data_IF_899494025372
#
_entry.id   IF_899494025372
#
_cell.length_a   1.000
_cell.length_b   1.000
_cell.length_c   1.000
_cell.angle_alpha   90.00
_cell.angle_beta   90.00
_cell.angle_gamma   90.00
#
_symmetry.space_group_name_H-M   'P 1'
#
loop_
_entity.id
_entity.type
_entity.pdbx_description
1 polymer ?
#
# COMPACT_ATOMS: atom_id res chain seq x y z
N UNK A 1 -18.73 89.75 29.30
CA UNK A 1 -18.37 89.25 29.42
C UNK A 1 -19.32 87.77 28.91
N UNK A 2 -18.63 87.25 28.18
CA UNK A 2 -19.57 86.37 27.75
C UNK A 2 -18.44 84.74 27.26
N UNK A 3 -18.28 83.79 28.47
CA UNK A 3 -18.10 82.73 28.43
C UNK A 3 -18.72 81.33 27.31
N UNK A 4 -17.74 81.32 26.39
CA UNK A 4 -17.82 79.84 25.87
C UNK A 4 -18.17 78.99 26.44
N UNK A 5 -18.94 77.72 26.56
CA UNK A 5 -18.55 76.44 26.71
C UNK A 5 -18.42 75.93 25.43
N UNK A 6 -17.69 75.32 24.88
CA UNK A 6 -17.33 73.99 24.14
C UNK A 6 -17.54 72.90 24.34
N UNK A 7 -18.58 71.84 23.97
CA UNK A 7 -18.90 70.55 24.51
C UNK A 7 -18.13 69.68 23.43
N UNK A 8 -17.40 68.77 23.94
CA UNK A 8 -16.50 67.83 23.16
C UNK A 8 -17.60 66.54 23.19
N UNK A 9 -17.95 66.12 21.87
CA UNK A 9 -18.11 64.90 21.66
C UNK A 9 -17.56 63.79 21.32
N UNK A 10 -17.12 63.10 22.33
CA UNK A 10 -16.29 62.07 21.90
C UNK A 10 -17.12 60.69 21.14
N UNK A 11 -17.01 60.62 20.11
CA UNK A 11 -17.41 59.64 19.20
C UNK A 11 -16.75 58.34 19.20
N UNK A 12 -17.41 57.78 20.06
CA UNK A 12 -17.25 55.84 20.84
C UNK A 12 -17.22 55.34 19.39
N UNK A 13 -16.39 54.57 18.03
CA UNK A 13 -16.07 53.95 17.51
C UNK A 13 -16.31 52.54 18.08
N UNK A 14 -17.58 51.48 17.75
CA UNK A 14 -17.91 50.76 18.28
C UNK A 14 -17.32 49.69 17.17
N UNK A 15 -16.41 49.28 17.18
CA UNK A 15 -15.51 48.20 16.34
C UNK A 15 -17.20 47.01 15.85
N UNK A 16 -17.50 46.89 15.29
CA UNK A 16 -18.44 45.92 15.25
C UNK A 16 -17.78 44.17 14.63
N UNK A 17 -17.56 42.93 15.96
CA UNK A 17 -16.31 42.18 15.57
C UNK A 17 -16.67 41.64 13.94
N UNK A 18 -16.12 41.52 13.54
CA UNK A 18 -16.24 40.99 11.69
C UNK A 18 -16.45 39.16 11.61
N UNK A 19 -17.26 39.16 11.20
CA UNK A 19 -17.84 37.82 11.35
C UNK A 19 -16.21 36.43 10.85
N UNK A 20 -16.48 35.71 11.44
CA UNK A 20 -14.99 34.95 11.77
C UNK A 20 -15.27 34.43 10.52
N UNK A 21 -14.49 34.66 8.92
CA UNK A 21 -14.67 34.11 8.05
C UNK A 21 -14.86 32.24 8.21
N UNK A 22 -16.06 31.63 7.77
CA UNK A 22 -16.10 29.76 8.38
C UNK A 22 -15.14 29.69 7.50
N UNK A 23 -14.35 28.28 8.27
CA UNK A 23 -13.23 27.38 8.43
C UNK A 23 -13.18 26.85 6.83
N UNK A 24 -11.73 26.93 5.73
CA UNK A 24 -12.18 27.13 4.89
C UNK A 24 -11.95 24.94 4.54
N UNK A 25 -12.50 25.03 3.46
CA UNK A 25 -12.55 23.09 3.50
C UNK A 25 -11.29 22.44 3.07
N UNK A 26 -10.81 21.69 4.26
CA UNK A 26 -9.62 20.26 3.93
C UNK A 26 -9.29 19.87 2.41
N UNK A 27 -8.28 20.18 1.91
CA UNK A 27 -8.18 19.87 0.51
C UNK A 27 -6.53 19.31 0.67
N UNK A 28 -7.24 17.46 -0.05
CA UNK A 28 -6.39 16.81 0.53
C UNK A 28 -6.17 16.41 -1.25
N UNK A 29 -4.23 15.96 -1.32
CA UNK A 29 -4.26 15.57 -2.63
C UNK A 29 -3.65 14.14 -2.76
N UNK A 30 -3.65 13.04 -3.56
CA UNK A 30 -3.03 11.96 -4.12
C UNK A 30 -2.47 11.95 -5.41
N UNK A 31 -1.82 11.20 -5.37
CA UNK A 31 -1.03 11.38 -6.58
C UNK A 31 -0.65 9.68 -6.88
N UNK A 32 -1.08 8.91 -8.32
CA UNK A 32 -0.91 8.01 -8.31
C UNK A 32 0.06 7.31 -9.97
N UNK A 33 0.53 6.32 -9.07
CA UNK A 33 1.74 5.76 -10.01
C UNK A 33 1.55 5.68 -12.38
N UNK A 34 0.29 4.90 -11.41
CA UNK A 34 -1.02 4.40 -12.82
C UNK A 34 -1.68 4.48 -13.21
N UNK A 35 -2.83 4.58 -14.10
CA UNK A 35 -4.28 4.93 -14.08
C UNK A 35 -5.45 4.16 -13.11
N UNK A 36 -6.17 5.20 -13.01
CA UNK A 36 -7.05 4.21 -12.20
C UNK A 36 -8.20 3.54 -12.56
N UNK A 37 -7.73 1.77 -12.81
CA UNK A 37 -8.68 0.59 -12.89
C UNK A 37 -9.58 0.36 -11.84
N UNK A 38 -10.33 -0.97 -11.65
CA UNK A 38 -10.95 -1.74 -11.51
C UNK A 38 -10.63 -2.72 -10.39
N UNK A 39 -9.38 -2.87 -10.28
CA UNK A 39 -7.79 -3.47 -9.43
C UNK A 39 -7.08 -3.00 -9.36
N UNK A 40 -5.71 -3.57 -8.47
CA UNK A 40 -4.71 -3.58 -8.11
C UNK A 40 -4.38 -2.34 -7.22
N UNK A 41 -2.79 -1.68 -7.50
CA UNK A 41 -2.63 -0.92 -6.03
C UNK A 41 -3.00 0.76 -6.54
N UNK A 42 -3.13 1.01 -7.58
CA UNK A 42 -4.10 2.31 -7.54
C UNK A 42 -5.64 2.01 -6.88
N UNK A 43 -6.39 1.19 -7.65
CA UNK A 43 -7.87 0.63 -7.24
C UNK A 43 -7.28 0.48 -5.74
N UNK A 44 -6.73 0.05 -4.80
CA UNK A 44 -6.32 0.05 -3.86
C UNK A 44 -6.25 1.21 -2.51
N UNK A 45 -5.79 2.15 -3.33
CA UNK A 45 -5.29 3.60 -2.53
C UNK A 45 -6.43 4.34 -2.83
N UNK A 46 -6.87 4.45 -3.87
CA UNK A 46 -7.90 4.93 -4.17
C UNK A 46 -9.67 4.62 -3.33
N UNK A 47 -9.93 3.08 -3.14
CA UNK A 47 -10.53 2.66 -2.01
C UNK A 47 -10.57 3.39 -1.09
N UNK A 48 -9.11 3.57 -0.31
CA UNK A 48 -8.67 4.52 1.32
C UNK A 48 -9.32 5.50 1.01
N UNK A 49 -9.39 6.45 0.11
CA UNK A 49 -9.04 7.81 -0.21
C UNK A 49 -10.71 8.47 0.20
N UNK A 50 -11.58 7.11 -1.01
CA UNK A 50 -12.96 6.97 -0.50
C UNK A 50 -13.54 7.09 1.04
N UNK A 51 -13.02 6.14 1.64
CA UNK A 51 -13.54 5.38 2.90
C UNK A 51 -13.12 6.75 3.53
N UNK A 52 -11.72 7.43 3.59
CA UNK A 52 -11.22 8.13 4.63
C UNK A 52 -11.70 9.99 4.38
N UNK A 53 -12.56 9.80 2.92
CA UNK A 53 -13.27 11.29 2.67
C UNK A 53 -14.86 10.60 3.14
N UNK A 54 -15.35 9.71 3.10
CA UNK A 54 -16.80 9.49 3.33
C UNK A 54 -16.71 9.32 5.21
N UNK A 55 -15.54 9.07 5.96
CA UNK A 55 -15.45 9.22 7.39
C UNK A 55 -15.29 10.57 8.03
N UNK A 56 -14.20 11.48 7.13
CA UNK A 56 -14.14 12.73 7.28
C UNK A 56 -15.19 13.93 7.44
N UNK A 57 -16.31 13.54 5.87
CA UNK A 57 -17.57 14.28 5.70
C UNK A 57 -18.72 14.09 6.84
N UNK A 58 -18.84 12.50 7.17
CA UNK A 58 -19.72 12.34 8.43
C UNK A 58 -19.23 13.04 9.69
N UNK A 59 -18.54 12.88 10.35
CA UNK A 59 -17.14 13.45 11.11
C UNK A 59 -17.73 15.05 11.21
N UNK A 60 -17.41 16.07 9.98
CA UNK A 60 -17.61 17.18 9.52
C UNK A 60 -18.91 17.60 9.98
N UNK A 61 -19.86 16.98 9.08
CA UNK A 61 -21.67 17.00 9.31
C UNK A 61 -21.83 16.87 11.16
N UNK A 62 -21.58 15.83 12.02
CA UNK A 62 -22.14 15.91 12.95
C UNK A 62 -21.20 17.05 14.16
N UNK A 63 -20.05 17.86 13.48
CA UNK A 63 -19.19 19.11 14.27
C UNK A 63 -19.61 20.12 13.84
N UNK A 64 -20.41 20.50 12.54
CA UNK A 64 -21.09 21.66 11.99
C UNK A 64 -19.17 22.38 11.23
N UNK A 65 -18.77 21.43 10.57
CA UNK A 65 -17.38 21.96 10.11
C UNK A 65 -17.02 21.39 8.71
N UNK A 66 -17.10 22.06 7.78
CA UNK A 66 -16.68 21.97 6.41
C UNK A 66 -16.26 20.91 6.16
N UNK A 67 -17.10 20.15 4.36
CA UNK A 67 -16.73 18.89 3.95
C UNK A 67 -15.05 19.14 3.64
N UNK A 68 -14.61 17.86 3.51
CA UNK A 68 -12.95 17.50 3.08
C UNK A 68 -13.37 17.65 1.89
N UNK A 69 -12.68 17.82 0.78
CA UNK A 69 -11.96 17.86 -0.85
C UNK A 69 -11.14 17.67 -0.91
N UNK A 70 -11.20 16.13 -2.06
CA UNK A 70 -10.07 14.76 -2.27
C UNK A 70 -9.89 15.26 -3.85
N UNK A 71 -9.11 15.16 -4.30
CA UNK A 71 -8.34 15.68 -5.39
C UNK A 71 -7.15 14.30 -5.80
N UNK A 72 -7.14 13.56 -6.68
CA UNK A 72 -6.24 12.87 -7.22
C UNK A 72 -5.83 13.07 -8.98
N UNK A 73 -4.39 12.88 -9.15
CA UNK A 73 -3.81 12.79 -9.93
C UNK A 73 -3.23 11.32 -10.49
N UNK A 74 -3.57 10.81 -11.66
CA UNK A 74 -3.08 9.43 -11.89
C UNK A 74 -2.17 9.44 -12.68
N UNK A 75 -1.74 8.26 -13.48
CA UNK A 75 -0.60 7.83 -14.25
C UNK A 75 0.33 9.14 -14.62
N UNK A 76 0.84 9.50 -13.14
CA UNK A 76 2.45 9.85 -12.80
C UNK A 76 3.38 9.52 -13.14
N UNK A 77 4.33 9.41 -13.72
CA UNK A 77 5.81 8.78 -13.83
C UNK A 77 6.33 9.28 -12.69
N UNK A 78 7.25 8.24 -11.77
CA UNK A 78 8.25 8.52 -11.07
C UNK A 78 9.30 9.55 -11.20
N UNK A 79 10.07 10.17 -10.15
CA UNK A 79 10.75 11.19 -10.71
C UNK A 79 10.40 12.66 -10.56
N UNK A 80 11.02 13.86 -12.03
CA UNK A 80 10.93 14.92 -12.56
C UNK A 80 9.14 15.40 -12.18
N UNK A 81 8.35 14.55 -12.65
CA UNK A 81 7.16 14.49 -13.26
C UNK A 81 6.34 14.62 -12.25
N UNK A 82 6.42 13.47 -11.41
CA UNK A 82 5.79 13.24 -9.76
C UNK A 82 6.36 14.66 -8.60
N UNK A 83 7.70 15.33 -8.71
CA UNK A 83 7.85 16.42 -8.35
C UNK A 83 7.05 17.50 -8.45
N UNK A 84 6.62 17.53 -9.61
CA UNK A 84 5.91 18.85 -10.72
C UNK A 84 4.44 18.53 -9.92
N UNK A 85 4.01 17.34 -10.23
CA UNK A 85 2.14 17.56 -9.75
C UNK A 85 2.22 17.38 -8.22
N UNK A 86 2.90 17.36 -7.53
CA UNK A 86 2.94 17.25 -6.12
C UNK A 86 2.91 18.78 -5.75
N UNK A 87 4.13 19.50 -5.85
CA UNK A 87 4.31 20.75 -5.94
C UNK A 87 3.03 21.92 -6.62
N UNK A 88 2.80 21.29 -7.88
CA UNK A 88 1.27 21.78 -8.38
C UNK A 88 0.17 22.04 -7.38
N UNK A 89 0.03 20.70 -6.91
CA UNK A 89 -1.20 20.23 -5.58
C UNK A 89 -0.77 21.20 -4.77
N UNK A 90 0.69 21.59 -3.92
CA UNK A 90 0.71 22.68 -2.54
C UNK A 90 0.37 23.72 -3.28
N UNK A 91 0.69 23.98 -4.10
CA UNK A 91 0.64 25.51 -4.95
C UNK A 91 -1.14 25.72 -5.40
N UNK A 92 -1.79 24.55 -5.23
CA UNK A 92 -3.63 24.70 -4.99
C UNK A 92 -4.50 25.08 -3.95
N UNK A 93 -3.04 24.76 -2.70
CA UNK A 93 -3.62 24.93 -1.28
C UNK A 93 -4.22 23.49 -0.77
N UNK A 94 -3.71 22.67 -1.77
CA UNK A 94 -3.59 21.28 -0.59
C UNK A 94 -3.02 21.14 0.86
N UNK A 95 -3.73 20.80 1.86
CA UNK A 95 -2.84 20.85 3.08
C UNK A 95 -2.57 19.75 3.07
N UNK A 96 -2.44 18.70 2.77
CA UNK A 96 -1.89 16.88 3.21
C UNK A 96 -2.10 16.37 1.50
N UNK A 97 -1.18 15.94 1.27
CA UNK A 97 -0.79 15.33 -0.13
C UNK A 97 -0.03 13.85 0.46
N UNK A 98 -0.81 12.43 0.08
CA UNK A 98 -0.24 11.57 0.08
C UNK A 98 0.20 10.83 -1.41
N UNK A 99 1.37 10.26 -1.36
CA UNK A 99 2.10 10.00 -2.73
C UNK A 99 2.17 8.30 -2.65
N UNK A 100 1.44 7.41 -3.03
CA UNK A 100 1.75 5.92 -2.69
C UNK A 100 2.45 5.44 -4.12
N UNK A 101 3.94 5.57 -3.93
CA UNK A 101 4.78 4.65 -4.47
C UNK A 101 6.23 5.22 -3.87
N UNK A 102 6.64 3.80 -3.86
CA UNK A 102 8.10 3.60 -3.82
C UNK A 102 9.11 4.99 -4.27
N UNK A 103 8.96 5.17 -5.33
CA UNK A 103 9.70 6.64 -6.38
C UNK A 103 9.14 7.87 -5.98
N UNK A 104 8.31 7.68 -5.04
CA UNK A 104 7.33 9.26 -4.73
C UNK A 104 8.21 9.59 -3.71
N UNK A 105 9.15 9.15 -3.28
CA UNK A 105 10.16 9.33 -1.50
C UNK A 105 10.92 10.80 -2.11
N UNK A 106 11.44 10.77 -3.04
CA UNK A 106 12.31 11.77 -2.93
C UNK A 106 11.87 13.05 -3.33
N UNK A 107 11.01 13.33 -4.39
CA UNK A 107 10.02 14.09 -5.03
C UNK A 107 9.30 14.66 -3.92
N UNK A 108 8.59 13.89 -3.12
CA UNK A 108 8.04 14.06 -1.71
C UNK A 108 8.69 15.12 -1.17
N UNK A 109 10.04 14.31 -0.68
CA UNK A 109 10.71 15.21 0.42
C UNK A 109 11.45 16.13 -0.27
N UNK A 110 11.64 16.22 -1.53
CA UNK A 110 12.15 17.74 -2.17
C UNK A 110 10.94 19.06 -2.19
N UNK A 111 9.80 18.45 -2.75
CA UNK A 111 8.61 19.57 -2.53
C UNK A 111 8.14 20.10 -0.71
N UNK A 112 8.59 18.85 0.23
CA UNK A 112 8.19 18.93 1.33
C UNK A 112 8.88 19.96 1.98
N UNK A 113 10.16 20.11 1.41
CA UNK A 113 11.57 21.21 2.02
C UNK A 113 10.74 22.56 1.65
N UNK A 114 10.23 22.69 0.39
CA UNK A 114 9.90 23.80 -0.14
C UNK A 114 8.33 24.41 0.67
N UNK A 115 7.83 23.77 1.29
CA UNK A 115 5.95 23.76 1.77
C UNK A 115 6.18 22.86 2.88
N UNK A 116 6.86 23.76 4.49
CA UNK A 116 6.74 23.96 5.22
C UNK A 116 5.54 23.80 6.22
N UNK A 117 4.45 24.11 5.34
CA UNK A 117 3.12 24.49 6.26
C UNK A 117 2.38 23.46 5.00
N UNK A 118 2.67 22.26 4.58
CA UNK A 118 1.58 21.39 3.97
C UNK A 118 2.07 20.04 4.49
N UNK A 119 1.52 18.98 4.76
CA UNK A 119 1.89 17.78 5.20
C UNK A 119 1.36 16.80 4.09
N UNK A 120 2.64 16.02 4.28
CA UNK A 120 2.85 15.01 3.09
C UNK A 120 3.29 13.19 3.75
N UNK A 121 2.27 12.11 3.35
CA UNK A 121 2.61 10.90 3.49
C UNK A 121 3.20 10.10 2.37
N UNK A 122 4.09 10.11 2.45
CA UNK A 122 4.56 8.76 1.64
C UNK A 122 4.79 7.36 1.97
N UNK A 123 3.90 6.84 1.30
CA UNK A 123 3.73 5.37 1.00
C UNK A 123 4.62 4.88 0.47
N UNK A 124 5.28 3.41 0.96
CA UNK A 124 6.49 2.63 0.83
C UNK A 124 7.42 3.45 0.84
N UNK A 125 7.92 4.88 1.46
CA UNK A 125 9.24 5.47 1.69
C UNK A 125 9.39 4.90 3.20
N UNK A 126 10.49 5.46 3.18
CA UNK A 126 11.19 5.45 4.16
C UNK A 126 12.08 6.16 5.20
N UNK A 127 12.04 7.96 4.32
CA UNK A 127 12.96 9.10 4.73
C UNK A 127 11.59 9.47 5.14
N UNK A 128 11.59 10.46 6.48
CA UNK A 128 10.64 10.82 7.13
C UNK A 128 11.67 12.35 7.24
N UNK A 129 10.34 13.54 7.33
CA UNK A 129 10.90 15.06 7.55
C UNK A 129 9.96 15.58 8.48
N UNK A 130 9.95 17.01 9.04
CA UNK A 130 9.26 17.34 9.82
C UNK A 130 7.47 17.35 9.59
N UNK A 131 7.61 17.70 8.29
CA UNK A 131 6.44 17.51 7.48
C UNK A 131 6.02 16.59 6.95
N UNK A 132 6.67 15.42 6.66
CA UNK A 132 6.55 14.13 5.98
C UNK A 132 6.47 13.09 6.70
N UNK A 133 5.54 12.23 6.62
CA UNK A 133 5.55 11.09 7.17
C UNK A 133 5.44 9.89 6.37
N UNK A 134 5.88 8.84 6.80
CA UNK A 134 6.08 7.58 5.79
C UNK A 134 5.41 6.49 6.15
N UNK A 135 4.05 5.77 5.83
CA UNK A 135 4.08 4.40 5.88
C UNK A 135 4.09 3.05 5.20
N UNK A 136 4.19 1.88 5.33
CA UNK A 136 4.39 1.01 4.13
C UNK A 136 3.69 -0.20 5.40
N UNK A 137 3.12 -1.07 4.32
CA UNK A 137 2.82 -2.38 5.08
C UNK A 137 3.48 -4.02 5.06
N UNK A 138 3.32 -4.99 6.15
CA UNK A 138 4.07 -5.55 6.00
C UNK A 138 3.35 -6.76 5.10
N UNK A 139 3.28 -6.29 3.84
CA UNK A 139 2.76 -7.03 2.88
C UNK A 139 3.08 -9.17 2.75
N UNK A 140 4.53 -9.18 3.04
CA UNK A 140 5.11 -10.41 3.21
C UNK A 140 4.32 -11.22 3.97
N UNK A 141 4.03 -10.81 4.76
CA UNK A 141 2.61 -11.95 5.92
C UNK A 141 1.81 -12.57 4.90
N UNK A 142 1.04 -11.22 4.43
CA UNK A 142 -0.26 -11.83 3.44
C UNK A 142 0.46 -12.81 2.38
N UNK A 143 1.83 -12.44 1.48
CA UNK A 143 2.52 -13.11 0.86
C UNK A 143 3.07 -14.86 1.30
N UNK A 144 3.07 -14.51 2.71
CA UNK A 144 3.69 -16.29 3.03
C UNK A 144 2.12 -17.28 3.52
N UNK A 145 1.13 -16.51 3.53
CA UNK A 145 -0.56 -16.73 3.73
C UNK A 145 -0.64 -17.25 1.76
N UNK A 146 -0.13 -16.83 1.20
CA UNK A 146 -0.84 -16.72 -0.20
C UNK A 146 0.29 -17.91 -0.83
N UNK A 147 1.24 -18.19 -0.65
CA UNK A 147 2.64 -18.78 -0.56
C UNK A 147 1.80 -20.67 -0.51
N UNK A 148 1.38 -20.37 1.08
CA UNK A 148 0.89 -21.79 1.65
C UNK A 148 -0.08 -22.25 0.94
N UNK A 149 -1.33 -21.31 0.59
CA UNK A 149 -2.51 -21.64 -0.59
C UNK A 149 -2.03 -22.19 -2.04
N UNK A 150 -0.84 -21.68 -2.45
CA UNK A 150 -0.34 -21.67 -3.67
C UNK A 150 -0.10 -23.93 -3.83
N UNK A 151 1.27 -23.82 -2.62
CA UNK A 151 1.87 -24.93 -2.18
C UNK A 151 0.40 -26.04 -2.33
N UNK A 152 -0.35 -25.72 -1.66
CA UNK A 152 -1.66 -26.65 -1.44
C UNK A 152 -2.00 -27.11 -2.87
N UNK A 153 -2.36 -25.72 -3.70
CA UNK A 153 -2.64 -26.32 -5.00
C UNK A 153 -2.36 -26.69 -6.12
N UNK A 154 -1.04 -26.20 -6.44
CA UNK A 154 0.30 -26.52 -7.20
C UNK A 154 0.23 -28.19 -7.62
N UNK A 155 -0.35 -28.34 -8.93
CA UNK A 155 0.08 -29.82 -9.15
C UNK A 155 1.53 -29.83 -9.53
N UNK A 156 2.41 -28.92 -10.77
CA UNK A 156 3.37 -29.41 -10.58
C UNK A 156 4.76 -29.23 -10.29
N UNK A 157 4.23 -28.51 -8.87
CA UNK A 157 5.36 -27.51 -7.78
C UNK A 157 6.49 -27.07 -8.23
N UNK A 158 5.85 -25.89 -9.59
CA UNK A 158 6.38 -24.30 -9.64
C UNK A 158 5.45 -23.70 -9.91
N UNK A 159 5.41 -22.19 -9.07
CA UNK A 159 4.76 -21.36 -9.26
C UNK A 159 5.84 -19.98 -9.85
N UNK A 160 4.68 -18.83 -10.95
CA UNK A 160 5.46 -18.49 -11.45
C UNK A 160 5.43 -16.92 -10.38
N UNK A 161 6.26 -16.08 -10.82
CA UNK A 161 6.36 -14.54 -10.22
C UNK A 161 6.64 -13.40 -10.80
N UNK A 162 5.42 -12.70 -11.30
CA UNK A 162 5.80 -11.54 -12.21
C UNK A 162 6.26 -10.15 -11.21
N UNK A 163 7.48 -9.61 -11.20
CA UNK A 163 7.34 -8.87 -10.21
C UNK A 163 8.06 -7.40 -10.93
N UNK A 164 7.64 -6.23 -10.36
CA UNK A 164 8.04 -4.60 -11.44
C UNK A 164 9.62 -4.93 -10.99
N UNK A 165 10.06 -4.17 -9.76
CA UNK A 165 11.92 -3.97 -8.92
C UNK A 165 12.07 -4.83 -8.51
N UNK A 166 13.53 -5.07 -7.96
CA UNK A 166 13.88 -5.93 -6.98
C UNK A 166 14.04 -5.17 -5.91
N UNK A 167 13.19 -4.26 -5.29
CA UNK A 167 13.56 -3.27 -4.10
C UNK A 167 13.00 -3.97 -2.87
N UNK A 168 13.73 -3.94 -1.51
CA UNK A 168 12.83 -4.65 -0.24
C UNK A 168 11.82 -5.38 -0.01
N UNK A 169 10.99 -4.57 -0.57
CA UNK A 169 9.51 -5.34 -0.42
C UNK A 169 9.35 -5.77 -1.52
N UNK A 170 9.34 -5.97 -2.38
CA UNK A 170 9.17 -6.94 -3.54
C UNK A 170 9.69 -8.24 -3.15
N UNK A 171 11.12 -8.37 -2.65
CA UNK A 171 11.92 -9.10 -2.59
C UNK A 171 11.18 -10.01 -0.93
N UNK A 172 10.77 -9.06 -0.14
CA UNK A 172 10.19 -9.47 1.44
C UNK A 172 8.83 -10.62 0.57
N UNK A 173 8.25 -9.73 -0.21
CA UNK A 173 7.26 -10.40 -0.42
C UNK A 173 7.23 -11.35 -1.69
N UNK A 174 7.94 -11.93 -2.27
CA UNK A 174 8.47 -13.04 -3.06
C UNK A 174 9.33 -13.91 -1.92
N UNK A 175 10.42 -14.06 -1.15
CA UNK A 175 11.07 -14.75 -0.44
C UNK A 175 10.19 -15.36 0.50
N UNK A 176 8.58 -14.56 1.56
CA UNK A 176 7.77 -15.09 2.16
C UNK A 176 6.63 -15.53 1.06
N UNK A 177 6.35 -15.77 -0.03
CA UNK A 177 5.38 -16.89 -0.59
C UNK A 177 6.15 -17.83 -1.11
N UNK A 178 7.53 -18.18 -1.69
CA UNK A 178 8.17 -19.00 -1.48
C UNK A 178 8.66 -20.28 0.09
N UNK A 179 8.68 -19.07 0.91
CA UNK A 179 8.70 -19.55 2.51
C UNK A 179 7.34 -20.40 2.63
N UNK A 180 6.35 -19.82 2.46
CA UNK A 180 5.07 -20.34 2.95
C UNK A 180 4.50 -21.32 1.68
N UNK A 181 5.08 -21.14 0.88
CA UNK A 181 4.57 -22.09 -0.35
C UNK A 181 5.66 -23.83 0.24
N UNK A 182 6.97 -23.93 0.27
CA UNK A 182 7.79 -24.69 0.66
C UNK A 182 7.43 -25.38 1.83
N UNK A 183 6.71 -24.67 2.89
CA UNK A 183 6.27 -24.61 4.38
C UNK A 183 5.35 -25.98 4.12
N UNK A 184 4.90 -25.96 3.24
CA UNK A 184 3.59 -26.89 3.03
C UNK A 184 3.76 -27.97 1.77
N UNK A 185 4.68 -27.60 0.73
CA UNK A 185 5.56 -28.23 -0.35
C UNK A 185 6.93 -28.11 -0.47
N UNK A 186 7.60 -28.85 0.20
CA UNK A 186 9.08 -28.64 0.74
C UNK A 186 10.05 -28.98 -0.66
N UNK A 187 9.16 -29.36 -1.82
CA UNK A 187 9.97 -29.52 -3.36
C UNK A 187 9.54 -28.17 -4.37
N UNK A 188 8.14 -27.49 -3.78
CA UNK A 188 8.22 -26.68 -4.78
C UNK A 188 8.86 -25.47 -5.05
N UNK A 189 8.95 -25.17 -6.47
CA UNK A 189 10.12 -23.65 -7.05
C UNK A 189 9.34 -22.70 -7.28
N UNK A 190 9.84 -21.12 -7.05
CA UNK A 190 9.64 -20.04 -7.74
C UNK A 190 10.35 -19.58 -8.65
N UNK A 191 9.91 -19.21 -9.89
CA UNK A 191 10.46 -18.62 -11.09
C UNK A 191 9.92 -16.97 -11.21
N UNK A 192 10.84 -16.29 -11.47
CA UNK A 192 10.83 -15.17 -10.90
C UNK A 192 11.08 -14.12 -12.62
N UNK A 193 10.26 -13.55 -13.28
CA UNK A 193 10.23 -12.77 -14.19
C UNK A 193 10.34 -10.89 -13.69
N UNK A 194 11.66 -10.54 -13.68
CA UNK A 194 11.13 -8.97 -13.55
C UNK A 194 10.67 -8.03 -14.67
N UNK A 195 10.30 -7.16 -14.57
CA UNK A 195 9.64 -6.16 -15.61
C UNK A 195 10.56 -4.64 -16.23
N UNK A 196 10.85 -4.34 -14.90
CA UNK A 196 11.32 -3.02 -14.50
C UNK A 196 10.44 -2.14 -14.79
N UNK A 197 9.02 -2.02 -14.06
CA UNK A 197 7.82 -1.40 -14.34
C UNK A 197 6.62 -1.77 -13.04
N UNK A 198 6.49 -0.86 -12.81
CA UNK A 198 4.92 -1.18 -12.25
C UNK A 198 3.37 -1.26 -12.77
N UNK A 199 3.93 -0.88 -14.01
CA UNK A 199 2.47 -0.66 -14.65
C UNK A 199 2.99 -0.90 -16.41
N UNK A 200 2.48 -2.75 -16.74
CA UNK A 200 2.58 -2.35 -18.03
C UNK A 200 1.38 -3.55 -18.35
N UNK A 201 0.57 -3.82 -18.64
CA UNK A 201 -0.39 -5.23 -18.92
C UNK A 201 -0.16 -5.28 -19.89
N UNK A 202 0.67 -5.40 -20.60
CA UNK A 202 1.08 -6.19 -22.30
C UNK A 202 2.83 -6.89 -21.60
N UNK A 203 3.27 -6.05 -20.64
CA UNK A 203 4.61 -7.38 -20.51
C UNK A 203 4.30 -7.89 -19.26
N UNK A 204 3.56 -7.63 -18.44
CA UNK A 204 2.58 -8.73 -17.38
C UNK A 204 1.93 -9.69 -18.05
N UNK A 205 0.98 -9.84 -18.89
CA UNK A 205 0.73 -10.95 -19.69
C UNK A 205 1.40 -11.66 -20.24
N UNK A 206 2.77 -10.98 -20.90
CA UNK A 206 4.36 -12.16 -21.59
C UNK A 206 4.67 -12.72 -20.93
N UNK A 207 4.79 -11.80 -19.39
CA UNK A 207 5.62 -12.42 -18.37
C UNK A 207 5.20 -13.46 -17.62
N UNK A 208 3.77 -13.74 -17.65
CA UNK A 208 2.63 -14.69 -17.33
C UNK A 208 2.94 -15.82 -18.44
N UNK A 209 2.89 -15.68 -19.21
CA UNK A 209 2.66 -16.90 -20.55
C UNK A 209 4.40 -17.61 -20.58
N UNK A 210 5.37 -16.39 -20.48
CA UNK A 210 6.97 -17.05 -20.27
C UNK A 210 6.60 -18.18 -19.16
N UNK A 211 6.01 -17.94 -18.02
CA UNK A 211 6.00 -18.44 -16.56
C UNK A 211 5.24 -19.73 -17.34
N UNK A 212 4.19 -19.56 -17.42
CA UNK A 212 3.54 -21.00 -18.10
C UNK A 212 4.11 -22.25 -18.53
N UNK A 213 5.25 -21.65 -19.84
CA UNK A 213 5.72 -22.27 -20.69
C UNK A 213 6.97 -23.00 -19.77
N UNK A 214 7.46 -22.34 -19.21
CA UNK A 214 7.87 -23.04 -17.65
C UNK A 214 8.13 -23.76 -16.93
N UNK A 215 6.47 -24.29 -17.12
CA UNK A 215 5.59 -25.41 -16.18
C UNK A 215 5.08 -24.68 -14.77
N UNK A 216 5.07 -23.10 -14.82
CA UNK A 216 4.33 -22.94 -13.62
C UNK A 216 2.50 -23.59 -13.85
N UNK A 217 2.15 -23.56 -12.53
CA UNK A 217 0.63 -23.43 -12.77
C UNK A 217 -0.29 -22.89 -11.61
N UNK A 218 0.72 -22.07 -11.19
CA UNK A 218 0.45 -20.81 -9.99
C UNK A 218 0.76 -20.01 -10.18
N UNK A 219 0.70 -18.92 -10.95
CA UNK A 219 1.10 -17.18 -10.52
C UNK A 219 0.94 -16.32 -9.51
N UNK A 220 1.78 -15.42 -9.09
CA UNK A 220 1.66 -14.65 -8.34
C UNK A 220 2.50 -13.41 -8.50
N UNK A 221 1.68 -12.28 -8.24
CA UNK A 221 2.76 -10.92 -8.78
C UNK A 221 2.54 -9.65 -8.17
N UNK A 222 3.95 -8.79 -8.44
CA UNK A 222 3.93 -7.79 -7.60
C UNK A 222 4.07 -6.44 -8.73
N UNK A 223 3.27 -6.16 -10.05
CA UNK A 223 2.67 -4.79 -10.47
C UNK A 223 0.92 -4.68 -10.21
N UNK A 224 0.95 -3.87 -11.12
CA UNK A 224 0.06 -2.74 -10.76
C UNK A 224 -1.43 -3.34 -11.70
N UNK A 225 -1.41 -4.05 -12.56
CA UNK A 225 -2.77 -4.21 -13.42
C UNK A 225 -2.66 -5.56 -12.97
N UNK A 226 -4.13 -6.09 -13.80
CA UNK A 226 -4.68 -7.47 -13.40
C UNK A 226 -4.68 -8.55 -14.08
N UNK A 227 -3.24 -7.59 -15.43
CA UNK A 227 -3.25 -8.65 -16.71
C UNK A 227 -2.74 -10.21 -16.51
N UNK A 228 -1.86 -10.49 -15.40
CA UNK A 228 -1.52 -12.13 -14.67
C UNK A 228 -2.48 -12.53 -14.72
N UNK A 229 -3.76 -11.64 -13.72
CA UNK A 229 -4.92 -12.69 -13.46
C UNK A 229 -6.06 -13.37 -14.77
N UNK A 230 -6.16 -12.60 -15.84
CA UNK A 230 -6.53 -12.27 -17.07
C UNK A 230 -5.64 -13.68 -17.42
N UNK A 231 -4.23 -13.55 -17.67
CA UNK A 231 -3.60 -14.63 -18.48
C UNK A 231 -4.24 -16.01 -18.19
N UNK A 232 -3.47 -16.24 -16.69
CA UNK A 232 -4.45 -17.41 -15.67
C UNK A 232 -5.86 -17.70 -16.32
N UNK A 233 -6.55 -16.97 -15.66
CA UNK A 233 -8.04 -17.11 -16.46
C UNK A 233 -8.27 -17.76 -17.68
N UNK A 234 -7.69 -17.41 -18.59
CA UNK A 234 -7.71 -17.63 -20.19
C UNK A 234 -7.19 -19.23 -20.18
N UNK A 235 -5.99 -19.22 -19.53
CA UNK A 235 -5.04 -20.53 -19.54
C UNK A 235 -5.65 -21.26 -18.96
N UNK A 236 -6.73 -21.00 -18.34
CA UNK A 236 -7.03 -22.26 -17.04
C UNK A 236 -5.91 -22.76 -16.15
N UNK A 237 -5.47 -21.66 -15.65
CA UNK A 237 -4.37 -21.65 -14.62
C UNK A 237 -4.64 -21.13 -13.61
N UNK A 238 -4.05 -21.09 -12.72
CA UNK A 238 -4.25 -20.73 -10.84
C UNK A 238 -3.77 -19.02 -10.69
N UNK A 239 -4.13 -18.19 -10.08
CA UNK A 239 -3.36 -17.15 -10.02
C UNK A 239 -4.06 -16.53 -8.32
N UNK A 240 -3.06 -16.27 -7.73
CA UNK A 240 -2.88 -15.15 -6.48
C UNK A 240 -3.19 -14.13 -6.58
N UNK A 241 -4.51 -12.98 -6.49
CA UNK A 241 -4.65 -11.31 -6.61
C UNK A 241 -4.13 -10.99 -5.63
N UNK A 242 -3.42 -9.63 -6.08
CA UNK A 242 -2.62 -8.82 -5.13
C UNK A 242 -3.89 -7.07 -4.84
N UNK A 243 -2.99 -6.67 -3.92
CA UNK A 243 -3.41 -5.14 -3.95
C UNK A 243 -5.57 -5.41 -3.38
N UNK A 244 -6.07 -5.92 -4.59
CA UNK A 244 -7.73 -6.29 -4.48
C UNK A 244 -8.12 -7.44 -4.89
N UNK A 245 -9.23 -7.60 -4.18
CA UNK A 245 -10.01 -8.99 -5.17
C UNK A 245 -10.25 -9.25 -6.74
N UNK A 246 -9.92 -9.78 -7.05
CA UNK A 246 -9.71 -9.89 -8.65
C UNK A 246 -10.85 -10.55 -9.10
N UNK A 247 -11.69 -11.30 -8.16
CA UNK A 247 -12.70 -12.50 -8.64
C UNK A 247 -13.64 -11.90 -9.77
N UNK A 248 -14.04 -10.56 -10.12
CA UNK A 248 -14.80 -10.09 -11.17
C UNK A 248 -13.73 -10.63 -12.29
N UNK A 249 -12.41 -10.50 -12.61
CA UNK A 249 -11.93 -10.50 -13.71
C UNK A 249 -11.46 -11.92 -13.61
N UNK A 250 -11.35 -12.74 -13.10
CA UNK A 250 -10.66 -13.89 -13.23
C UNK A 250 -11.24 -15.15 -12.22
N UNK A 251 -11.96 -15.11 -12.51
CA UNK A 251 -13.19 -16.13 -11.75
C UNK A 251 -13.29 -17.22 -10.77
N UNK A 252 -12.11 -18.03 -11.94
CA UNK A 252 -11.70 -19.26 -12.08
C UNK A 252 -10.16 -19.38 -11.62
N UNK A 253 -9.53 -18.38 -12.04
CA UNK A 253 -8.26 -18.48 -11.90
C UNK A 253 -7.51 -18.10 -9.81
N UNK A 254 -8.29 -17.40 -9.59
CA UNK A 254 -8.28 -16.36 -8.47
C UNK A 254 -8.60 -17.89 -7.39
N UNK A 255 -6.95 -18.27 -6.35
CA UNK A 255 -7.03 -18.95 -5.67
C UNK A 255 -7.51 -18.20 -4.40
N UNK A 256 -6.67 -16.83 -3.92
CA UNK A 256 -6.40 -15.93 -2.73
C UNK A 256 -6.39 -14.70 -3.11
N UNK A 257 -6.89 -13.56 -2.53
CA UNK A 257 -6.25 -12.18 -2.68
C UNK A 257 -5.53 -12.03 -1.30
N UNK A 258 -4.55 -11.26 -1.27
CA UNK A 258 -3.82 -10.47 -0.57
C UNK A 258 -3.92 -9.50 -0.81
N UNK A 259 -4.83 -8.60 0.06
CA UNK A 259 -5.14 -7.01 -0.26
C UNK A 259 -4.55 -6.42 1.14
N UNK A 260 -4.83 -4.73 1.17
CA UNK A 260 -4.17 -4.19 2.25
C UNK A 260 -5.65 -2.84 2.42
N UNK A 261 -5.49 -2.13 3.01
CA UNK A 261 -6.49 -1.41 3.70
C UNK A 261 -5.75 0.36 4.12
N UNK A 262 -6.30 1.34 3.55
CA UNK A 262 -5.60 2.46 3.74
C UNK A 262 -6.45 3.32 4.32
N UNK A 263 -7.34 2.60 4.36
CA UNK A 263 -8.92 4.29 4.93
C UNK A 263 -8.48 4.80 6.19
N UNK A 264 -8.35 3.40 7.17
CA UNK A 264 -7.72 4.13 8.74
C UNK A 264 -6.65 5.10 8.86
N UNK A 265 -5.57 4.64 8.51
CA UNK A 265 -4.58 5.44 8.22
C UNK A 265 -4.71 6.74 7.81
N UNK A 266 -5.27 6.69 6.27
CA UNK A 266 -5.70 7.96 5.51
C UNK A 266 -6.57 9.31 6.32
N UNK A 267 -7.99 8.24 6.88
CA UNK A 267 -8.27 8.79 7.93
C UNK A 267 -7.45 9.76 9.25
N UNK A 268 -7.10 8.74 10.20
CA UNK A 268 -6.34 9.12 10.99
C UNK A 268 -4.98 10.28 10.55
N UNK A 269 -4.35 10.72 9.83
CA UNK A 269 -3.52 11.48 8.89
C UNK A 269 -4.22 12.46 8.61
N UNK A 270 -5.72 12.82 8.06
CA UNK A 270 -6.40 14.16 7.50
C UNK A 270 -6.74 14.52 8.95
N UNK A 271 -7.33 13.77 9.78
CA UNK A 271 -7.90 14.23 10.84
C UNK A 271 -6.93 14.83 11.62
N UNK A 272 -5.24 14.54 12.11
CA UNK A 272 -4.15 15.05 12.43
C UNK A 272 -3.99 16.11 12.21
N UNK A 273 -4.01 16.42 10.66
CA UNK A 273 -3.97 17.62 9.68
C UNK A 273 -5.07 19.05 9.95
N UNK A 274 -6.20 18.21 10.09
CA UNK A 274 -7.49 19.17 10.12
C UNK A 274 -7.24 19.78 12.05
N UNK A 275 -7.18 18.61 12.91
CA UNK A 275 -6.96 19.23 14.37
C UNK A 275 -5.55 19.56 14.66
N UNK A 276 -4.75 20.60 13.89
CA UNK A 276 -3.54 20.57 14.32
C UNK A 276 -2.58 19.87 14.78
N UNK A 277 -3.01 18.44 15.09
CA UNK A 277 -1.96 17.48 15.72
C UNK A 277 -1.16 16.29 15.01
N UNK A 278 -1.18 17.31 13.86
CA UNK A 278 0.14 16.15 13.48
C UNK A 278 1.78 16.18 13.73
N UNK A 279 2.29 15.07 13.45
CA UNK A 279 3.13 14.25 13.86
C UNK A 279 3.55 13.62 12.81
N UNK A 280 5.36 13.61 12.76
CA UNK A 280 5.68 12.88 11.45
C UNK A 280 5.59 11.34 12.34
N UNK A 281 6.41 10.59 11.18
CA UNK A 281 6.39 9.53 11.77
C UNK A 281 6.52 8.00 11.17
N UNK A 282 7.02 6.85 11.23
CA UNK A 282 6.85 5.48 10.56
C UNK A 282 5.56 5.32 10.88
N UNK A 283 4.59 4.20 9.86
CA UNK A 283 4.11 3.01 10.39
C UNK A 283 3.99 1.77 9.22
N UNK A 284 4.29 0.85 9.68
CA UNK A 284 4.66 -0.75 9.01
C UNK A 284 4.19 -1.59 9.80
N UNK A 285 2.26 -1.90 9.43
CA UNK A 285 1.37 -2.35 10.00
C UNK A 285 1.40 -3.66 9.40
N UNK A 286 0.46 -4.58 9.84
CA UNK A 286 0.74 -6.26 9.11
C UNK A 286 -0.63 -6.79 8.95
N UNK A 287 -0.79 -7.46 9.22
CA UNK A 287 -2.36 -8.21 9.81
C UNK A 287 -2.79 -8.17 10.92
N UNK A 288 -1.70 -8.00 12.11
CA UNK A 288 -2.30 -7.97 13.21
C UNK A 288 -3.01 -6.38 13.86
N UNK A 289 -2.43 -5.16 12.55
CA UNK A 289 -3.29 -4.42 12.65
C UNK A 289 -4.37 -3.80 11.32
N UNK A 290 -4.29 -5.37 10.83
CA UNK A 290 -5.69 -4.79 9.95
C UNK A 290 -5.17 -4.24 8.44
N UNK A 291 -3.96 -3.90 8.33
CA UNK A 291 -3.55 -3.05 6.99
C UNK A 291 -3.09 -4.00 6.18
N UNK A 292 -2.90 -5.69 6.18
CA UNK A 292 -2.77 -6.52 5.09
C UNK A 292 -4.03 -7.86 5.65
N UNK A 293 -4.70 -8.10 4.36
CA UNK A 293 -5.63 -9.46 4.78
C UNK A 293 -5.51 -9.84 4.12
N UNK A 294 -6.04 -12.07 4.03
CA UNK A 294 -6.27 -12.66 2.89
C UNK A 294 -7.30 -13.08 2.73
N UNK A 295 -7.64 -13.43 2.19
CA UNK A 295 -9.22 -14.25 1.85
C UNK A 295 -9.93 -14.02 0.48
N UNK A 296 -10.90 -13.81 0.00
CA UNK A 296 -11.34 -13.84 -0.92
C UNK A 296 -10.95 -15.04 -1.79
N UNK A 297 -11.31 -16.44 -1.53
CA UNK A 297 -10.87 -17.15 -2.10
C UNK A 297 -11.71 -17.76 -3.29
N UNK A 298 -11.38 -18.57 -4.46
CA UNK A 298 -11.72 -18.98 -5.30
C UNK A 298 -12.44 -20.10 -5.31
N UNK A 299 -13.58 -20.56 -5.82
CA UNK A 299 -14.04 -21.50 -5.56
C UNK A 299 -13.55 -22.84 -6.09
N UNK A 300 -12.61 -22.98 -6.29
CA UNK A 300 -11.30 -24.34 -6.63
C UNK A 300 -10.98 -24.76 -5.58
N UNK A 301 -10.39 -23.62 -4.12
CA UNK A 301 -10.14 -23.35 -3.17
C UNK A 301 -10.59 -24.83 -1.77
N UNK A 302 -10.23 -25.85 -1.84
CA UNK A 302 -10.84 -27.12 -0.94
C UNK A 302 -11.16 -26.07 0.43
N UNK A 303 -12.24 -26.57 1.31
CA UNK A 303 -12.48 -25.98 2.43
C UNK A 303 -11.29 -26.01 3.01
N UNK A 304 -10.44 -26.81 3.16
CA UNK A 304 -9.19 -27.24 4.33
C UNK A 304 -8.25 -26.47 3.87
N UNK A 305 -8.08 -26.14 3.00
CA UNK A 305 -6.77 -25.00 2.19
C UNK A 305 -7.41 -23.86 3.08
N UNK A 306 -8.39 -23.19 3.22
CA UNK A 306 -9.29 -22.14 3.32
C UNK A 306 -8.98 -21.75 4.87
N UNK A 307 -9.85 -23.55 5.36
CA UNK A 307 -9.15 -23.25 7.16
C UNK A 307 -7.97 -22.89 7.52
N UNK A 308 -6.91 -23.99 6.78
CA UNK A 308 -5.40 -23.73 7.63
C UNK A 308 -4.84 -22.57 6.98
N UNK A 309 -5.07 -21.45 5.86
CA UNK A 309 -4.64 -20.12 5.61
C UNK A 309 -5.30 -19.49 6.77
N UNK A 310 -6.59 -19.26 6.89
CA UNK A 310 -7.33 -18.44 7.92
C UNK A 310 -6.27 -18.87 9.43
N UNK A 311 -6.55 -20.01 9.48
CA UNK A 311 -5.41 -20.68 10.91
C UNK A 311 -4.07 -19.95 11.10
N UNK A 312 -3.51 -19.96 10.37
CA UNK A 312 -1.99 -19.22 9.71
C UNK A 312 -2.80 -17.80 10.15
N UNK A 313 -3.14 -17.13 9.38
CA UNK A 313 -3.48 -15.96 9.61
C UNK A 313 -3.62 -15.39 10.82
N UNK A 314 -4.33 -15.80 11.73
CA UNK A 314 -5.02 -15.72 12.75
C UNK A 314 -3.36 -16.16 14.00
N UNK A 315 -2.56 -16.99 13.63
CA UNK A 315 -0.89 -17.29 14.29
C UNK A 315 -0.41 -16.45 13.84
N UNK A 316 0.13 -15.87 12.83
CA UNK A 316 0.51 -14.47 12.66
C UNK A 316 -0.09 -13.30 13.15
N UNK A 317 -0.75 -12.87 13.28
CA UNK A 317 -1.95 -11.98 14.46
C UNK A 317 -1.51 -11.92 15.77
N UNK A 318 -1.62 -13.17 16.27
CA UNK A 318 -0.94 -13.35 17.49
C UNK A 318 0.63 -13.59 17.68
N UNK A 319 1.14 -13.26 16.82
CA UNK A 319 2.73 -13.43 17.08
C UNK A 319 3.62 -14.67 17.46
N UNK A 320 2.08 -15.83 16.82
CA UNK A 320 2.82 -17.26 17.31
C UNK A 320 3.52 -17.69 16.12
N UNK A 321 3.46 -16.97 14.39
CA UNK A 321 3.77 -17.38 13.50
C UNK A 321 4.43 -16.27 12.77
N UNK A 322 5.77 -16.32 12.74
CA UNK A 322 6.52 -15.02 11.53
C UNK A 322 6.80 -15.75 10.72
N UNK A 323 6.58 -14.87 9.27
CA UNK A 323 6.98 -15.64 8.09
C UNK A 323 8.93 -15.85 7.65
N UNK A 324 9.09 -15.16 8.19
CA UNK A 324 11.06 -15.21 8.35
C UNK A 324 11.43 -16.01 9.59
N UNK A 325 10.61 -16.69 10.40
CA UNK A 325 11.39 -17.68 11.31
C UNK A 325 11.69 -19.24 10.58
N UNK A 326 12.98 -19.18 11.14
CA UNK A 326 13.66 -20.40 10.44
C UNK A 326 13.42 -21.68 11.66
N UNK A 327 12.72 -22.76 10.62
CA UNK A 327 12.95 -23.70 11.55
C UNK A 327 14.03 -24.37 11.29
N UNK A 328 14.54 -24.47 10.16
CA UNK A 328 15.77 -24.91 9.60
C UNK A 328 16.34 -23.75 9.25
N UNK A 329 18.01 -23.84 8.86
CA UNK A 329 18.48 -22.54 8.48
C UNK A 329 18.14 -22.67 6.89
N UNK A 330 17.82 -21.35 6.50
CA UNK A 330 17.03 -20.66 5.41
C UNK A 330 18.48 -20.24 4.32
N UNK A 331 18.61 -20.56 2.96
CA UNK A 331 19.60 -20.27 2.26
C UNK A 331 19.20 -19.76 1.11
N UNK A 332 20.17 -18.34 0.96
CA UNK A 332 19.62 -17.87 -0.57
C UNK A 332 19.92 -18.71 -2.11
N UNK A 333 19.89 -18.07 -2.55
CA UNK A 333 20.36 -18.30 -4.12
C UNK A 333 21.53 -18.77 -4.48
N UNK A 334 22.52 -17.84 -3.76
CA UNK A 334 23.77 -18.15 -3.70
C UNK A 334 23.93 -19.39 -3.09
N UNK A 335 24.02 -19.91 -2.30
CA UNK A 335 23.67 -21.03 -1.34
C UNK A 335 24.02 -20.01 0.64
N UNK A 336 24.39 -18.85 0.49
CA UNK A 336 24.57 -18.20 1.86
C UNK A 336 23.64 -18.64 2.73
N UNK A 337 23.78 -18.53 3.92
CA UNK A 337 22.83 -18.96 4.95
C UNK A 337 22.58 -17.42 5.10
N UNK A 338 20.97 -17.30 5.33
CA UNK A 338 20.59 -15.59 5.85
C UNK A 338 19.94 -15.60 6.75
N UNK A 339 18.75 -16.91 7.04
CA UNK A 339 18.46 -17.13 8.58
C UNK A 339 18.97 -18.45 8.91
N UNK A 340 19.92 -18.16 10.18
CA UNK A 340 19.90 -19.16 11.26
C UNK A 340 18.80 -20.08 11.32
N UNK A 341 19.05 -21.29 11.62
CA UNK A 341 18.03 -22.44 12.34
C UNK A 341 17.81 -21.85 13.80
N UNK A 342 16.19 -22.06 13.99
CA UNK A 342 15.80 -21.44 15.20
C UNK A 342 15.61 -19.38 15.48
N UNK A 343 15.99 -19.25 13.94
CA UNK A 343 16.35 -17.88 14.41
C UNK A 343 14.90 -16.82 13.62
N UNK A 344 14.73 -15.80 14.09
CA UNK A 344 13.58 -14.98 13.24
C UNK A 344 14.18 -13.83 12.68
N UNK A 345 14.03 -13.17 11.61
CA UNK A 345 15.01 -11.80 11.13
C UNK A 345 13.81 -10.63 12.06
N UNK A 346 14.91 -9.91 11.89
CA UNK A 346 14.91 -8.79 12.71
C UNK A 346 14.48 -7.84 11.83
N UNK A 347 13.14 -7.00 12.16
CA UNK A 347 12.46 -5.51 11.43
C UNK A 347 13.44 -5.14 10.65
N UNK A 348 14.34 -4.64 11.31
CA UNK A 348 15.34 -3.86 10.29
C UNK A 348 16.32 -4.61 9.15
N UNK A 349 15.98 -5.86 9.22
CA UNK A 349 17.11 -6.60 8.23
C UNK A 349 15.70 -6.95 7.36
N UNK A 350 15.15 -7.52 7.59
CA UNK A 350 13.40 -7.26 6.29
C UNK A 350 13.34 -6.23 5.71
N UNK A 351 13.39 -4.86 6.21
CA UNK A 351 13.34 -3.57 5.62
C UNK A 351 14.57 -3.53 4.72
N UNK A 352 15.71 -4.11 4.83
CA UNK A 352 16.61 -4.07 4.11
C UNK A 352 17.00 -4.82 2.99
N UNK A 353 16.65 -6.16 2.79
CA UNK A 353 16.38 -7.26 2.43
C UNK A 353 16.94 -7.24 1.05
N UNK A 354 17.68 -7.93 0.73
CA UNK A 354 18.49 -7.83 -1.05
C UNK A 354 19.58 -9.43 -0.94
N UNK A 355 18.48 -10.24 -0.68
CA UNK A 355 18.71 -11.82 -1.51
C UNK A 355 17.26 -12.42 -1.58
N UNK A 356 17.38 -13.13 -2.46
CA UNK A 356 16.19 -14.38 -3.01
C UNK A 356 16.34 -15.76 -2.22
N UNK A 357 15.48 -16.02 -1.61
CA UNK A 357 15.49 -17.50 -0.77
C UNK A 357 15.68 -18.47 -2.06
N UNK A 358 16.68 -19.42 -1.46
CA UNK A 358 17.14 -20.73 -2.44
C UNK A 358 15.00 -21.57 -3.02
N UNK A 359 15.23 -21.88 -3.89
CA UNK A 359 13.67 -22.32 -4.29
C UNK A 359 13.01 -21.48 -5.29
#
# INVERSE_FOLDING_TARGET
MYKNLAAAFAAACFSLPSPAADPAPLKIGFVYVAPLTGAGWVHQHDQGRLAMERALNADARARGLPAVQTTYVENVAEGPDAERVIRDLAQQGHRLIFTPSFGYMEPTLNVARDSPDVRFASITGYKTAPNVAVANARYYEGRYLAGIAAGRMTRTQVAGYVAGFPIPEVLQGLNAFTLGMRSVNPQAQVKVVWLGTWFDPARERDAAMTLFNQNADVLAFHTGSNAVMVAAQERGKMAVAYHSDMRAVAPQAQIIAVTHRWGDYYTARARAVRDGTWATGNVWGGVREGMVQVGDFGPQVPAGVQQEVLARQKDIAAGRLHPFHAVAAVRDNEGREVIPAGQTLADADILRMNWLVEG
#
